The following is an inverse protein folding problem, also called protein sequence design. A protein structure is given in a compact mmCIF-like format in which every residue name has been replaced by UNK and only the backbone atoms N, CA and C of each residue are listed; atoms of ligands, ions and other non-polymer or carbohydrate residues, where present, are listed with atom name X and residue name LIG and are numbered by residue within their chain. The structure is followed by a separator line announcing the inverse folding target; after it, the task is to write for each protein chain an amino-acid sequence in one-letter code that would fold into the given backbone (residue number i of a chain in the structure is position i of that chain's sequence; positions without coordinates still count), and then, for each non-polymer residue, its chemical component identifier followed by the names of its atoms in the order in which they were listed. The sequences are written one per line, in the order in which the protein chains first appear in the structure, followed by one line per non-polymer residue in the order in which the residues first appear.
data_IF_847124510090
#
_entry.id   IF_847124510090
#
_cell.length_a   1.000
_cell.length_b   1.000
_cell.length_c   1.000
_cell.angle_alpha   90.00
_cell.angle_beta   90.00
_cell.angle_gamma   90.00
#
_symmetry.space_group_name_H-M   'P 1'
#
loop_
_entity.id
_entity.type
_entity.pdbx_description
1 polymer ?
#
# COMPACT_ATOMS: atom_id res chain seq x y z
N UNK A 1 22.22 21.04 40.47
CA UNK A 1 21.14 20.75 39.90
C UNK A 1 20.75 19.26 40.32
N UNK A 2 19.82 19.13 40.85
CA UNK A 2 19.52 17.56 41.59
C UNK A 2 18.75 16.87 40.50
N UNK A 3 18.96 15.27 40.09
CA UNK A 3 18.93 14.37 39.22
C UNK A 3 16.97 14.33 38.81
N UNK A 4 16.26 14.83 40.02
CA UNK A 4 15.16 15.22 39.83
C UNK A 4 14.92 16.08 39.14
N UNK A 5 15.34 17.52 39.40
CA UNK A 5 15.51 19.09 38.80
C UNK A 5 15.44 17.99 37.16
N UNK A 6 16.92 17.89 36.87
CA UNK A 6 17.51 17.38 35.62
C UNK A 6 16.27 16.61 34.48
N UNK A 7 15.73 15.75 35.49
CA UNK A 7 14.33 14.67 34.36
C UNK A 7 13.24 15.60 34.32
N UNK A 8 12.69 16.22 35.53
CA UNK A 8 11.85 17.67 34.94
C UNK A 8 12.04 18.74 34.34
N UNK A 9 13.34 18.65 33.99
CA UNK A 9 13.61 19.62 32.48
C UNK A 9 13.31 18.97 31.69
N UNK A 10 14.20 17.75 31.27
CA UNK A 10 14.17 17.09 30.17
C UNK A 10 12.71 16.50 29.57
N UNK A 11 11.77 16.84 30.44
CA UNK A 11 10.34 16.37 30.15
C UNK A 11 9.85 17.35 29.82
N UNK A 12 9.57 18.44 30.42
CA UNK A 12 8.83 20.07 30.34
C UNK A 12 9.48 20.02 28.99
N UNK A 13 10.83 20.03 28.52
CA UNK A 13 11.20 20.43 27.12
C UNK A 13 11.16 19.24 25.86
N UNK A 14 10.48 18.05 26.39
CA UNK A 14 10.77 17.65 25.50
C UNK A 14 8.84 17.53 25.22
N UNK A 15 7.81 17.53 26.01
CA UNK A 15 6.71 18.01 26.21
C UNK A 15 6.47 19.31 25.57
N UNK A 16 7.23 20.39 25.35
CA UNK A 16 6.94 22.20 25.06
C UNK A 16 7.04 21.53 23.17
N UNK A 17 8.50 20.83 23.13
CA UNK A 17 9.19 20.72 21.54
C UNK A 17 7.79 19.76 20.82
N UNK A 18 7.09 18.74 21.34
CA UNK A 18 6.11 18.03 20.66
C UNK A 18 5.26 19.06 20.26
N UNK A 19 4.45 19.79 21.36
CA UNK A 19 3.15 21.06 21.59
C UNK A 19 4.16 21.98 20.36
N UNK A 20 4.90 22.45 19.85
CA UNK A 20 5.03 23.46 19.40
C UNK A 20 5.29 22.98 17.99
N UNK A 21 5.68 21.66 17.86
CA UNK A 21 5.68 20.80 16.54
C UNK A 21 4.17 20.52 16.03
N UNK A 22 3.11 20.12 16.82
CA UNK A 22 2.07 20.02 16.20
C UNK A 22 1.21 21.20 16.27
N UNK A 23 1.66 22.00 17.23
CA UNK A 23 0.91 23.62 16.91
C UNK A 23 1.54 23.83 15.56
N UNK A 24 2.80 23.88 14.90
CA UNK A 24 2.91 25.07 13.93
C UNK A 24 2.87 24.31 12.68
N UNK A 25 2.61 22.66 12.51
CA UNK A 25 2.59 22.12 11.15
C UNK A 25 1.22 21.62 10.95
N UNK A 26 0.17 21.20 11.60
CA UNK A 26 -1.13 20.91 11.48
C UNK A 26 -2.33 21.92 12.16
N UNK A 27 -1.80 22.84 12.61
CA UNK A 27 -3.33 23.93 13.31
C UNK A 27 -3.88 23.91 12.29
N UNK A 28 -3.68 24.48 11.33
CA UNK A 28 -4.59 25.04 10.33
C UNK A 28 -5.67 24.23 10.10
N UNK A 29 -5.17 22.40 10.00
CA UNK A 29 -5.93 21.40 9.47
C UNK A 29 -7.06 21.04 10.86
N UNK A 30 -6.30 21.01 12.18
CA UNK A 30 -7.06 21.06 13.06
C UNK A 30 -8.02 22.27 13.59
N UNK A 31 -7.78 23.09 13.61
CA UNK A 31 -8.23 24.58 12.98
C UNK A 31 -9.84 24.53 12.09
N UNK A 32 -9.65 23.92 10.76
CA UNK A 32 -10.88 23.68 10.17
C UNK A 32 -11.92 22.25 10.22
N UNK A 33 -10.79 21.44 11.37
CA UNK A 33 -11.61 20.42 11.60
C UNK A 33 -12.70 20.23 12.72
N UNK A 34 -12.36 21.50 13.62
CA UNK A 34 -12.89 21.87 14.61
C UNK A 34 -13.75 23.45 13.74
N UNK A 35 -13.57 23.93 13.04
CA UNK A 35 -14.59 24.34 12.79
C UNK A 35 -15.55 23.79 11.67
N UNK A 36 -15.23 23.07 10.59
CA UNK A 36 -16.21 22.59 10.08
C UNK A 36 -17.04 21.08 10.87
N UNK A 37 -16.83 21.21 11.83
CA UNK A 37 -17.36 20.13 12.99
C UNK A 37 -16.85 18.34 12.56
N UNK A 38 -16.09 18.43 11.78
CA UNK A 38 -15.31 16.96 11.57
C UNK A 38 -14.66 16.61 13.28
N UNK A 39 -15.38 16.15 13.85
CA UNK A 39 -14.80 15.58 15.29
C UNK A 39 -15.57 14.97 15.66
N UNK A 40 -15.49 13.82 17.23
CA UNK A 40 -16.05 13.41 17.50
C UNK A 40 -15.70 13.01 19.22
N UNK A 41 -16.19 13.56 20.05
CA UNK A 41 -16.20 14.05 21.18
C UNK A 41 -16.10 12.36 22.16
N UNK A 42 -15.22 12.05 22.50
CA UNK A 42 -15.16 10.65 23.12
C UNK A 42 -14.87 10.88 24.91
N UNK A 43 -15.02 10.34 25.52
CA UNK A 43 -15.04 10.56 27.70
C UNK A 43 -13.41 10.49 27.54
N UNK A 44 -12.15 10.29 26.53
CA UNK A 44 -10.96 10.81 26.84
C UNK A 44 -10.51 12.06 26.10
N UNK A 45 -11.63 12.71 25.54
CA UNK A 45 -10.95 13.91 24.80
C UNK A 45 -11.58 13.94 23.06
N UNK A 46 -11.17 14.56 22.25
CA UNK A 46 -11.69 14.96 21.17
C UNK A 46 -11.14 14.33 19.96
N UNK A 47 -11.20 13.54 19.41
CA UNK A 47 -11.03 12.67 18.17
C UNK A 47 -11.18 13.51 16.85
N UNK A 48 -10.12 13.96 16.16
CA UNK A 48 -10.48 14.54 14.85
C UNK A 48 -10.56 13.71 13.84
N UNK A 49 -11.70 13.68 12.95
CA UNK A 49 -11.86 12.49 11.51
C UNK A 49 -10.90 13.22 10.82
N UNK A 50 -9.87 12.27 10.36
CA UNK A 50 -9.13 12.66 9.10
C UNK A 50 -7.38 13.20 8.79
N UNK A 51 -7.06 12.36 10.34
CA UNK A 51 -5.51 12.91 10.14
C UNK A 51 -4.30 11.96 9.58
N UNK A 52 -4.48 11.21 8.85
CA UNK A 52 -3.61 9.89 8.32
C UNK A 52 -4.27 8.87 7.75
N UNK A 53 -3.60 8.83 6.21
CA UNK A 53 -4.42 8.23 5.01
C UNK A 53 -2.81 6.98 5.02
N UNK A 54 -3.43 5.35 5.11
CA UNK A 54 -2.78 4.78 4.97
C UNK A 54 -3.24 4.51 3.08
N UNK A 55 -2.28 4.68 2.29
CA UNK A 55 -1.68 4.74 0.65
C UNK A 55 -0.27 3.70 0.64
N UNK A 56 -0.34 2.65 -0.28
CA UNK A 56 0.56 2.56 -1.12
C UNK A 56 0.05 3.15 -2.66
N UNK A 57 1.79 3.14 -3.29
CA UNK A 57 1.65 4.03 -4.28
C UNK A 57 2.46 2.13 -5.74
N UNK A 58 1.23 2.44 -6.46
CA UNK A 58 2.21 1.42 -7.56
C UNK A 58 3.23 1.89 -8.66
N UNK A 59 3.94 1.47 -9.43
CA UNK A 59 4.80 1.76 -10.43
C UNK A 59 4.76 0.64 -11.59
N UNK A 60 3.89 0.83 -12.91
CA UNK A 60 4.48 0.33 -13.80
C UNK A 60 5.23 1.20 -14.71
N UNK A 61 5.53 0.02 -15.91
CA UNK A 61 6.63 0.46 -16.59
C UNK A 61 6.77 -0.37 -17.97
N UNK A 62 6.87 -0.02 -19.24
CA UNK A 62 7.36 -0.38 -20.10
C UNK A 62 8.74 -0.71 -20.93
N UNK A 63 9.92 0.42 -20.18
CA UNK A 63 10.73 1.01 -20.26
C UNK A 63 10.64 2.25 -21.20
N UNK A 64 9.35 2.59 -22.05
CA UNK A 64 9.07 3.97 -22.52
C UNK A 64 8.30 5.01 -22.14
N UNK A 65 7.14 4.67 -20.96
CA UNK A 65 6.33 4.72 -20.29
C UNK A 65 6.17 4.42 -18.56
N UNK A 66 6.13 5.30 -17.82
CA UNK A 66 6.01 5.27 -16.51
C UNK A 66 4.10 5.70 -15.89
N UNK A 67 4.17 4.32 -15.17
CA UNK A 67 2.70 5.10 -14.77
C UNK A 67 2.59 4.68 -13.19
N UNK A 68 1.77 5.44 -12.66
CA UNK A 68 1.79 5.64 -11.23
C UNK A 68 0.58 5.59 -10.67
N UNK A 69 0.14 4.96 -9.66
CA UNK A 69 -1.27 4.73 -9.20
C UNK A 69 -1.46 4.89 -7.88
N UNK A 70 -2.36 5.30 -6.76
CA UNK A 70 -3.05 5.08 -5.77
C UNK A 70 -3.46 3.11 -5.65
N UNK A 71 -2.94 3.11 -4.73
CA UNK A 71 -3.75 1.90 -4.48
C UNK A 71 -4.77 1.44 -3.25
N UNK A 72 -5.24 0.90 -2.70
CA UNK A 72 -6.53 0.53 -2.02
C UNK A 72 -5.89 -0.58 -1.18
N UNK A 73 -5.76 -0.46 0.13
CA UNK A 73 -5.69 -1.48 1.08
C UNK A 73 -6.64 -2.02 1.81
N UNK A 74 -7.46 -3.41 1.84
CA UNK A 74 -8.17 -3.97 1.76
C UNK A 74 -8.66 -4.02 3.17
N UNK A 75 -9.74 -4.68 3.55
CA UNK A 75 -9.94 -5.06 5.55
C UNK A 75 -9.36 -5.76 5.88
N UNK A 76 -9.18 -7.04 4.63
CA UNK A 76 -8.70 -8.51 5.54
C UNK A 76 -7.27 -7.67 5.20
N UNK A 77 -6.24 -6.96 4.53
CA UNK A 77 -5.01 -6.70 4.65
C UNK A 77 -4.46 -6.16 5.48
N UNK A 78 -5.82 -5.28 5.94
CA UNK A 78 -5.49 -4.18 7.56
C UNK A 78 -5.80 -4.89 8.53
N UNK A 79 -6.36 -5.95 8.70
CA UNK A 79 -6.53 -6.97 9.55
C UNK A 79 -5.36 -7.75 10.06
N UNK A 80 -4.61 -8.51 8.88
CA UNK A 80 -4.01 -9.54 9.10
C UNK A 80 -2.48 -8.53 9.21
N UNK A 81 -2.02 -7.16 8.85
CA UNK A 81 -1.15 -6.52 9.41
C UNK A 81 -1.66 -6.11 10.98
N UNK A 82 -2.53 -6.46 11.44
CA UNK A 82 -2.60 -5.89 12.96
C UNK A 82 -2.26 -7.32 13.84
N UNK A 83 -2.80 -8.30 13.28
CA UNK A 83 -2.30 -9.63 13.64
C UNK A 83 -0.62 -10.70 13.32
N UNK A 84 -0.01 -10.34 12.63
CA UNK A 84 0.78 -10.28 12.61
C UNK A 84 1.85 -9.41 13.41
N UNK A 85 1.67 -7.49 13.07
CA UNK A 85 2.35 -6.74 14.15
C UNK A 85 2.33 -7.75 15.90
N UNK A 86 0.75 -7.79 16.27
CA UNK A 86 0.59 -8.48 17.58
C UNK A 86 0.47 -9.72 17.82
N UNK A 87 1.36 -10.51 17.02
CA UNK A 87 1.88 -12.11 17.44
C UNK A 87 0.81 -12.99 17.26
N UNK A 88 -0.76 -12.67 16.53
CA UNK A 88 -1.39 -13.59 16.67
C UNK A 88 -1.11 -14.47 15.20
N UNK A 89 -0.35 -14.10 14.55
CA UNK A 89 -0.13 -14.54 13.03
C UNK A 89 1.63 -14.11 12.36
N UNK A 90 1.83 -15.19 11.77
CA UNK A 90 3.37 -15.33 11.22
C UNK A 90 3.00 -13.99 9.74
N UNK A 91 4.73 -13.74 9.98
CA UNK A 91 4.51 -13.24 8.88
C UNK A 91 4.17 -13.95 7.31
N UNK A 92 3.89 -12.96 6.31
CA UNK A 92 3.34 -13.76 5.09
C UNK A 92 3.95 -13.23 3.94
N UNK A 93 4.44 -14.29 3.04
CA UNK A 93 5.10 -13.95 1.94
C UNK A 93 4.06 -13.17 1.28
N UNK A 94 4.21 -12.27 0.22
CA UNK A 94 3.28 -11.67 -0.64
C UNK A 94 3.81 -11.33 -2.34
N UNK A 95 2.85 -11.76 -3.22
CA UNK A 95 2.81 -11.73 -4.34
C UNK A 95 1.94 -11.27 -5.25
N UNK A 96 1.78 -10.53 -6.25
CA UNK A 96 1.74 -9.32 -7.63
C UNK A 96 0.90 -10.35 -8.34
N UNK A 97 -0.64 -10.06 -8.45
CA UNK A 97 -1.00 -10.43 -9.78
C UNK A 97 -1.57 -9.59 -10.22
N UNK A 98 -1.41 -9.47 -11.85
CA UNK A 98 -2.19 -9.16 -12.59
C UNK A 98 -3.63 -8.83 -12.79
N UNK A 99 -4.58 -8.28 -13.11
CA UNK A 99 -6.47 -8.32 -13.60
C UNK A 99 -6.31 -7.78 -14.91
N UNK A 100 -7.20 -8.00 -15.64
CA UNK A 100 -7.50 -8.20 -16.86
C UNK A 100 -9.18 -6.88 -16.69
N UNK A 101 -10.08 -7.26 -16.08
CA UNK A 101 -11.29 -6.86 -16.02
C UNK A 101 -11.14 -4.62 -15.55
N UNK A 102 -11.92 -4.23 -16.16
CA UNK A 102 -11.82 -2.42 -15.86
C UNK A 102 -12.45 -2.07 -14.42
N UNK A 103 -12.13 -3.09 -13.42
CA UNK A 103 -13.15 -2.65 -12.09
C UNK A 103 -12.07 -1.60 -11.05
N UNK A 104 -12.94 -1.04 -10.36
CA UNK A 104 -11.99 -0.37 -9.51
C UNK A 104 -12.14 -1.16 -7.87
N UNK A 105 -11.09 -1.49 -7.50
CA UNK A 105 -10.87 -2.34 -6.07
C UNK A 105 -11.70 -1.77 -5.12
N UNK A 106 -12.62 -2.79 -4.58
CA UNK A 106 -13.07 -2.19 -3.03
C UNK A 106 -12.41 -2.88 -1.61
N UNK A 107 -12.77 -2.38 -1.17
CA UNK A 107 -12.21 -2.20 0.61
C UNK A 107 -12.65 -3.82 1.05
N UNK A 108 -13.89 -4.45 0.75
CA UNK A 108 -14.43 -5.42 1.14
C UNK A 108 -13.64 -6.42 0.08
N UNK A 109 -12.98 -6.42 -1.26
CA UNK A 109 -12.08 -7.56 -1.83
C UNK A 109 -11.46 -8.16 -1.12
N UNK A 110 -11.45 -9.24 -0.93
CA UNK A 110 -10.77 -10.61 -0.09
C UNK A 110 -10.01 -11.31 -1.21
N UNK A 111 -9.17 -12.33 -0.74
CA UNK A 111 -8.38 -13.31 -1.62
C UNK A 111 -9.37 -13.89 -2.35
N UNK A 112 -10.19 -14.61 -1.36
CA UNK A 112 -11.38 -15.38 -2.00
C UNK A 112 -12.25 -14.88 -3.06
N UNK A 113 -12.34 -13.69 -3.75
CA UNK A 113 -13.54 -12.65 -4.05
C UNK A 113 -12.73 -12.04 -5.18
N UNK A 114 -11.53 -11.04 -4.73
CA UNK A 114 -10.89 -10.64 -6.09
C UNK A 114 -10.39 -11.25 -7.30
N UNK A 115 -10.09 -12.36 -7.27
CA UNK A 115 -9.60 -13.34 -8.82
C UNK A 115 -10.54 -13.14 -9.71
N UNK A 116 -11.89 -13.40 -9.63
CA UNK A 116 -13.42 -13.88 -10.27
C UNK A 116 -13.68 -12.07 -10.56
N UNK A 117 -13.52 -11.24 -9.25
CA UNK A 117 -14.01 -10.25 -9.47
C UNK A 117 -13.31 -9.06 -10.11
N UNK A 118 -11.90 -9.09 -10.22
CA UNK A 118 -11.38 -8.49 -11.25
C UNK A 118 -10.61 -9.26 -12.43
N UNK A 119 -10.97 -10.27 -12.68
CA UNK A 119 -10.26 -11.25 -13.30
C UNK A 119 -9.18 -11.23 -13.63
N UNK A 120 -8.29 -11.82 -12.47
CA UNK A 120 -7.34 -11.91 -12.61
C UNK A 120 -6.69 -12.57 -13.60
N UNK A 121 -5.05 -12.66 -14.56
CA UNK A 121 -4.89 -13.24 -15.68
C UNK A 121 -4.31 -14.28 -15.26
N UNK A 122 -5.08 -15.39 -15.43
CA UNK A 122 -4.38 -17.19 -15.03
C UNK A 122 -3.84 -17.72 -16.09
N UNK A 123 -3.69 -16.65 -17.32
CA UNK A 123 -3.23 -17.86 -18.82
C UNK A 123 -1.39 -17.36 -18.55
N UNK A 124 -0.95 -18.86 -18.93
CA UNK A 124 0.52 -18.86 -18.91
C UNK A 124 0.63 -18.58 -21.04
N UNK A 125 -0.31 -18.29 -21.71
CA UNK A 125 -0.82 -18.46 -23.10
C UNK A 125 -1.01 -16.87 -23.51
N UNK A 126 -1.94 -16.30 -22.77
CA UNK A 126 -2.21 -14.93 -23.26
C UNK A 126 -1.68 -14.01 -21.50
N UNK A 127 -0.52 -14.09 -21.55
CA UNK A 127 -0.03 -13.54 -20.08
C UNK A 127 1.25 -13.35 -19.84
N UNK A 128 2.03 -14.03 -19.23
CA UNK A 128 3.22 -14.41 -18.81
C UNK A 128 3.74 -15.70 -18.33
N UNK A 129 4.79 -16.15 -18.53
CA UNK A 129 5.31 -17.28 -18.32
C UNK A 129 4.94 -17.85 -17.04
N UNK A 130 4.49 -19.28 -16.56
CA UNK A 130 4.74 -19.56 -15.30
C UNK A 130 3.41 -19.81 -14.82
N UNK A 131 3.04 -20.45 -13.61
CA UNK A 131 1.87 -20.67 -12.87
C UNK A 131 1.43 -20.07 -11.66
N UNK A 132 2.46 -19.20 -11.51
CA UNK A 132 2.96 -18.37 -10.12
C UNK A 132 2.77 -17.20 -10.67
N UNK A 133 1.92 -16.35 -9.12
CA UNK A 133 2.23 -14.79 -9.56
C UNK A 133 3.85 -14.03 -8.77
N UNK A 134 3.92 -12.80 -8.53
CA UNK A 134 5.20 -12.69 -8.63
C UNK A 134 5.48 -12.02 -7.46
N UNK A 135 7.02 -12.58 -7.00
CA UNK A 135 7.24 -12.06 -5.56
C UNK A 135 7.23 -11.30 -5.40
N UNK A 136 6.40 -10.64 -4.48
CA UNK A 136 6.84 -9.42 -3.62
C UNK A 136 8.25 -9.35 -2.78
N UNK A 137 9.39 -8.76 -3.41
CA UNK A 137 10.66 -9.40 -2.03
C UNK A 137 11.10 -7.33 -1.76
N UNK A 138 10.45 -7.61 -1.02
CA UNK A 138 11.10 -6.35 -0.02
C UNK A 138 13.03 -5.94 -0.14
N UNK A 139 12.71 -4.95 -0.13
CA UNK A 139 14.53 -4.41 -1.11
C UNK A 139 14.21 -3.32 0.35
N UNK A 140 15.30 -3.87 1.59
CA UNK A 140 15.56 -2.32 2.69
C UNK A 140 14.34 -2.85 3.95
N UNK A 141 15.32 -1.72 4.74
CA UNK A 141 14.36 -1.62 5.60
C UNK A 141 12.69 -0.75 5.82
N UNK A 142 12.18 -0.75 6.16
CA UNK A 142 10.81 0.54 6.22
C UNK A 142 11.94 1.77 6.90
N UNK A 143 12.38 2.74 6.32
CA UNK A 143 12.95 3.53 6.70
C UNK A 143 12.51 5.25 7.17
N UNK A 144 12.61 5.14 8.78
CA UNK A 144 11.63 6.52 9.64
C UNK A 144 13.01 7.43 9.66
N UNK A 145 12.53 8.28 8.48
CA UNK A 145 14.02 9.62 9.32
C UNK A 145 13.27 10.52 9.10
N UNK A 146 13.14 11.30 11.07
CA UNK A 146 12.30 12.03 11.59
C UNK A 146 12.37 13.64 10.71
N UNK A 147 11.26 14.20 10.47
CA UNK A 147 10.75 15.76 10.18
C UNK A 147 10.64 15.87 8.64
N UNK A 148 10.79 15.06 7.95
CA UNK A 148 9.72 14.95 6.29
C UNK A 148 9.64 13.71 5.57
N UNK A 149 9.44 12.31 6.08
CA UNK A 149 10.09 10.98 6.10
C UNK A 149 8.68 10.13 5.85
N UNK A 150 8.09 10.22 4.80
CA UNK A 150 6.78 8.60 4.53
C UNK A 150 7.91 7.48 5.18
N UNK A 151 7.00 6.73 5.87
CA UNK A 151 7.32 5.65 6.16
C UNK A 151 6.63 4.44 5.10
N UNK A 152 7.59 4.12 4.33
CA UNK A 152 7.64 3.68 2.93
C UNK A 152 8.54 1.66 2.84
N UNK A 153 7.83 0.59 2.46
CA UNK A 153 8.30 -0.27 2.23
C UNK A 153 8.16 -0.77 0.50
N UNK A 154 9.27 -0.65 0.13
CA UNK A 154 9.26 -1.13 -1.21
C UNK A 154 9.72 -1.97 -1.79
N UNK A 155 9.49 -2.77 -3.14
CA UNK A 155 10.23 -3.65 -3.91
C UNK A 155 11.16 -3.01 -5.05
N UNK A 156 12.21 -2.18 -4.44
CA UNK A 156 12.83 -1.70 -5.68
C UNK A 156 12.48 -1.29 -6.65
N UNK A 157 12.49 0.08 -6.90
CA UNK A 157 11.69 0.92 -7.88
C UNK A 157 11.84 -0.02 -9.35
N UNK A 158 10.89 -0.80 -10.09
CA UNK A 158 11.33 -1.60 -11.29
C UNK A 158 12.40 -2.88 -11.78
N UNK A 159 12.67 -3.38 -10.85
CA UNK A 159 13.71 -4.17 -11.36
C UNK A 159 13.71 -5.30 -11.83
N UNK A 160 12.33 -5.55 -11.38
CA UNK A 160 11.61 -7.19 -11.92
C UNK A 160 11.12 -7.02 -13.00
N UNK A 161 11.40 -7.59 -14.14
CA UNK A 161 10.26 -7.12 -15.24
C UNK A 161 9.49 -9.08 -15.59
N UNK A 162 8.87 -8.75 -16.40
CA UNK A 162 7.82 -9.72 -16.96
C UNK A 162 8.07 -9.96 -18.19
N UNK A 163 8.52 -11.42 -19.31
CA UNK A 163 8.15 -11.49 -20.28
C UNK A 163 6.21 -11.69 -20.83
N UNK A 164 6.21 -10.91 -22.13
CA UNK A 164 4.65 -11.25 -21.91
C UNK A 164 4.37 -12.33 -23.08
N UNK A 165 3.71 -12.88 -22.74
CA UNK A 165 2.93 -14.00 -23.82
C UNK A 165 2.02 -14.27 -24.02
N UNK A 166 1.58 -13.80 -25.58
CA UNK A 166 0.73 -13.79 -26.03
C UNK A 166 0.58 -13.69 -27.52
N UNK A 167 -0.87 -14.58 -28.39
CA UNK A 167 -0.96 -14.14 -29.71
C UNK A 167 -0.85 -12.83 -30.39
N UNK A 168 -0.89 -11.87 -30.04
CA UNK A 168 -1.03 -10.09 -30.22
C UNK A 168 -0.67 -9.45 -29.20
N UNK A 169 -1.55 -8.94 -28.30
CA UNK A 169 -1.61 -8.43 -27.20
C UNK A 169 -2.00 -8.40 -26.35
N UNK A 170 -2.04 -8.87 -25.10
CA UNK A 170 -2.81 -8.30 -23.37
C UNK A 170 -3.05 -7.33 -23.35
N UNK A 171 -4.28 -7.04 -22.49
CA UNK A 171 -4.68 -5.72 -21.60
C UNK A 171 -4.58 -6.00 -20.20
N UNK A 172 -3.50 -5.23 -19.16
CA UNK A 172 -4.21 -5.01 -18.43
C UNK A 172 -4.89 -3.82 -17.60
N UNK A 173 -5.60 -4.46 -16.22
CA UNK A 173 -6.22 -3.11 -15.92
C UNK A 173 -6.04 -2.69 -14.34
N UNK A 174 -5.18 -3.24 -13.68
CA UNK A 174 -4.57 -3.49 -12.72
C UNK A 174 -4.06 -4.53 -11.70
N UNK A 175 -3.14 -4.16 -10.43
CA UNK A 175 -2.75 -4.79 -10.02
C UNK A 175 -3.54 -5.54 -8.97
N UNK A 176 -2.94 -6.29 -7.98
CA UNK A 176 -3.41 -6.98 -6.48
C UNK A 176 -2.14 -7.81 -6.12
N UNK A 177 -2.10 -7.20 -4.38
CA UNK A 177 -0.85 -8.28 -3.69
C UNK A 177 -1.52 -9.02 -2.33
N UNK A 178 -1.18 -10.32 -2.55
CA UNK A 178 -1.97 -11.25 -2.04
C UNK A 178 -0.62 -12.06 -1.29
N UNK A 179 -1.66 -13.09 -0.53
CA UNK A 179 -0.37 -13.86 0.50
C UNK A 179 -0.56 -15.08 -0.41
N UNK A 180 -1.42 -15.56 -1.36
CA UNK A 180 -0.99 -17.05 -2.09
C UNK A 180 -0.20 -16.83 -3.56
N UNK A 181 0.69 -17.84 -3.60
CA UNK A 181 1.79 -17.79 -4.79
C UNK A 181 1.42 -18.33 -6.02
N UNK A 182 0.07 -19.37 -6.36
CA UNK A 182 -0.76 -19.98 -7.23
C UNK A 182 -1.72 -18.86 -7.98
N UNK A 183 -1.28 -18.31 -8.95
CA UNK A 183 -2.41 -17.52 -10.07
C UNK A 183 -3.92 -18.15 -9.86
N UNK A 184 -4.72 -17.68 -9.51
CA UNK A 184 -6.28 -18.39 -9.67
C UNK A 184 -6.42 -18.86 -8.46
N UNK A 185 -5.40 -18.80 -6.85
CA UNK A 185 -6.14 -19.00 -5.94
C UNK A 185 -6.42 -17.86 -5.28
N UNK A 186 -7.78 -18.82 -4.39
CA UNK A 186 -8.76 -17.91 -4.00
C UNK A 186 -8.50 -17.97 -2.51
N UNK A 187 -7.01 -18.81 -1.92
CA UNK A 187 -6.60 -18.85 -0.15
C UNK A 187 -6.14 -17.46 -0.22
N UNK A 188 -5.69 -18.04 1.23
CA UNK A 188 -4.89 -16.20 2.04
C UNK A 188 -5.31 -15.13 2.30
N UNK A 189 -4.59 -14.23 2.20
CA UNK A 189 -4.88 -12.67 2.46
C UNK A 189 -4.86 -11.70 1.04
N UNK A 190 -5.81 -10.93 0.94
CA UNK A 190 -5.74 -9.78 -0.63
C UNK A 190 -5.03 -8.80 1.02
N UNK A 191 -3.58 -8.15 0.59
CA UNK A 191 -3.32 -7.15 1.39
C UNK A 191 -3.98 -5.61 0.80
N UNK A 192 -3.53 -5.47 -0.52
CA UNK A 192 -4.29 -4.19 -1.66
C UNK A 192 -4.40 -4.90 -2.86
N UNK A 193 -5.33 -3.53 -3.61
CA UNK A 193 -5.37 -3.92 -5.00
C UNK A 193 -5.23 -2.65 -5.60
N UNK A 194 -5.00 -2.10 -6.73
CA UNK A 194 -5.18 -0.85 -7.48
C UNK A 194 -6.09 -1.15 -9.11
N UNK A 195 -6.20 -0.07 -9.74
CA UNK A 195 -6.81 0.35 -10.84
C UNK A 195 -5.63 0.43 -11.40
N UNK A 196 -5.03 0.58 -12.63
CA UNK A 196 -4.30 1.72 -13.37
C UNK A 196 -5.14 2.27 -13.97
N UNK A 197 -4.37 4.22 -14.18
CA UNK A 197 -4.76 4.72 -14.54
C UNK A 197 -5.38 5.10 -16.00
N UNK A 198 -4.45 3.91 -16.56
CA UNK A 198 -4.58 3.61 -17.98
C UNK A 198 -4.10 2.13 -18.40
N UNK A 199 -5.01 1.28 -19.43
CA UNK A 199 -4.61 -0.15 -19.09
C UNK A 199 -3.82 0.00 -20.10
N UNK A 200 -3.04 -1.17 -19.98
CA UNK A 200 -1.19 -1.58 -20.46
C UNK A 200 -1.90 -2.62 -21.70
N UNK A 201 -1.49 -1.75 -22.57
CA UNK A 201 -1.89 -3.04 -24.28
C UNK A 201 -0.69 -3.26 -24.11
N UNK A 202 -0.05 -4.63 -24.09
CA UNK A 202 1.33 -5.17 -23.97
C UNK A 202 1.64 -6.01 -25.47
N UNK A 203 1.95 -6.11 -26.36
CA UNK A 203 2.34 -6.88 -27.10
C UNK A 203 3.15 -8.16 -26.53
N UNK A 204 2.62 -9.28 -27.82
CA UNK A 204 4.05 -10.42 -27.27
C UNK A 204 5.45 -10.03 -27.45
N UNK A 205 6.04 -10.86 -26.67
CA UNK A 205 7.54 -10.68 -25.89
C UNK A 205 7.84 -9.29 -25.62
N UNK A 206 6.51 -7.98 -24.94
CA UNK A 206 6.98 -6.73 -24.11
C UNK A 206 7.82 -7.32 -22.90
N UNK A 207 8.25 -6.54 -22.58
CA UNK A 207 9.42 -6.14 -21.59
C UNK A 207 7.95 -5.60 -20.79
N UNK A 208 7.54 -6.31 -19.17
CA UNK A 208 6.93 -5.06 -18.32
C UNK A 208 7.22 -4.78 -17.10
N UNK A 209 7.58 -3.61 -16.47
CA UNK A 209 8.75 -3.81 -15.09
C UNK A 209 7.35 -3.13 -14.44
N UNK A 210 7.27 -3.84 -13.07
CA UNK A 210 6.21 -3.68 -11.70
C UNK A 210 7.24 -3.15 -10.64
N UNK A 211 6.04 -2.35 -9.98
CA UNK A 211 6.68 -2.46 -8.59
C UNK A 211 5.82 -1.65 -7.95
N UNK A 212 5.91 -2.24 -6.16
CA UNK A 212 4.58 -1.97 -5.31
C UNK A 212 5.32 -0.99 -4.05
N UNK A 213 5.21 0.05 -3.54
CA UNK A 213 5.24 0.85 -2.39
C UNK A 213 3.95 0.83 -1.21
N UNK A 214 4.38 0.25 -0.28
CA UNK A 214 3.42 0.87 1.30
C UNK A 214 4.03 2.06 1.48
N UNK A 215 3.13 2.93 1.71
CA UNK A 215 3.43 4.55 2.33
C UNK A 215 2.40 5.07 3.44
N UNK A 216 3.57 5.80 4.35
CA UNK A 216 1.89 6.07 5.25
C UNK A 216 2.21 7.76 4.78
N UNK A 217 1.32 8.54 4.00
CA UNK A 217 1.08 9.90 3.50
C UNK A 217 0.12 10.56 4.63
N UNK A 218 0.55 12.21 4.69
CA UNK A 218 -0.26 12.61 5.19
C UNK A 218 -1.39 13.24 4.53
N UNK A 219 -2.20 13.28 5.04
CA UNK A 219 -4.05 13.23 4.25
C UNK A 219 -3.86 14.43 3.44
#
# INVERSE_FOLDING_TARGET
MSMRQRVQAILRDGIQAVRNTVASKHRAEFARALRDGDFEVTPGGILLRGSARLSGRWIATDGNMVQEGHNLYTAQGLGDALDVVFGAQAKRNWYIGFYANAVNPAFNWTAANWVATAGENTSTSEGWAGANRLAYTVTGAATVSNSESRASVTNNRATTTITVVATTTITLNGAAVCSAQARGATTGVLASAMRFPYPWTLPNEAEFGWGYELAFVDA
#
